data_IF_241926794694
#
_entry.id   IF_241926794694
#
_cell.length_a   1.000
_cell.length_b   1.000
_cell.length_c   1.000
_cell.angle_alpha   90.00
_cell.angle_beta   90.00
_cell.angle_gamma   90.00
#
_symmetry.space_group_name_H-M   'P 1'
#
loop_
_entity.id
_entity.type
_entity.pdbx_description
1 polymer ?
#
# COMPACT_ATOMS: atom_id res chain seq x y z
N UNK A 1 13.08 29.92 -31.50
CA UNK A 1 12.21 30.71 -30.89
C UNK A 1 12.16 29.99 -29.03
N UNK A 2 11.96 30.88 -28.57
CA UNK A 2 12.51 31.34 -26.82
C UNK A 2 10.77 31.45 -26.45
N UNK A 3 10.41 30.44 -25.85
CA UNK A 3 9.16 30.78 -25.10
C UNK A 3 9.61 30.14 -23.36
N UNK A 4 9.66 31.55 -22.54
CA UNK A 4 9.88 31.32 -21.32
C UNK A 4 8.51 32.53 -20.74
N UNK A 5 8.44 31.28 -19.30
CA UNK A 5 7.96 32.18 -18.30
C UNK A 5 6.79 32.57 -17.96
N UNK A 6 5.85 32.14 -17.04
CA UNK A 6 4.80 32.57 -15.93
C UNK A 6 3.74 32.40 -15.57
N UNK A 7 3.76 31.47 -14.35
CA UNK A 7 2.37 31.24 -13.69
C UNK A 7 3.12 31.88 -12.56
N UNK A 8 2.48 33.25 -12.06
CA UNK A 8 2.15 33.98 -11.27
C UNK A 8 1.50 33.25 -10.11
N UNK A 9 2.48 33.04 -8.70
CA UNK A 9 1.46 32.92 -7.63
C UNK A 9 1.75 34.60 -6.37
N UNK A 10 0.21 34.75 -6.40
CA UNK A 10 0.46 36.02 -5.51
C UNK A 10 -0.70 35.51 -4.21
N UNK A 11 0.17 35.92 -2.90
CA UNK A 11 -0.98 35.92 -2.03
C UNK A 11 -1.23 37.21 -1.57
N UNK A 12 -2.42 36.89 -0.54
CA UNK A 12 -2.85 38.22 0.46
C UNK A 12 -4.54 37.91 1.07
N UNK A 13 -4.36 37.51 1.83
CA UNK A 13 -4.34 37.87 3.24
C UNK A 13 -4.88 39.37 3.42
N UNK A 14 -6.06 38.97 4.10
CA UNK A 14 -7.01 40.15 5.43
C UNK A 14 -8.33 39.78 5.94
N UNK A 15 -7.74 38.90 7.29
CA UNK A 15 -8.00 39.74 8.64
C UNK A 15 -9.51 40.23 8.17
N UNK A 16 -10.46 39.56 9.46
CA UNK A 16 -11.08 40.02 10.39
C UNK A 16 -11.71 39.38 11.21
N UNK A 17 -11.12 39.85 12.64
CA UNK A 17 -11.80 39.59 14.14
C UNK A 17 -13.04 39.67 14.95
N UNK A 18 -13.79 39.19 15.25
CA UNK A 18 -14.04 39.14 16.44
C UNK A 18 -14.33 38.22 17.51
N UNK A 19 -13.92 38.52 18.46
CA UNK A 19 -13.88 38.09 20.00
C UNK A 19 -15.23 37.60 20.50
N UNK A 20 -15.52 36.68 21.40
CA UNK A 20 -16.25 36.47 22.30
C UNK A 20 -15.70 35.43 23.66
N UNK A 21 -14.93 36.10 24.41
CA UNK A 21 -14.88 35.34 25.67
C UNK A 21 -15.96 34.48 26.63
N UNK A 22 -16.36 33.48 26.54
CA UNK A 22 -17.24 33.12 28.12
C UNK A 22 -16.50 31.63 29.00
N UNK A 23 -15.79 32.71 30.00
CA UNK A 23 -15.17 31.88 31.10
C UNK A 23 -16.31 30.92 31.56
N UNK A 24 -16.41 29.68 31.56
CA UNK A 24 -17.11 28.44 32.92
C UNK A 24 -16.36 27.56 33.34
N UNK A 25 -15.56 27.99 34.47
CA UNK A 25 -14.98 27.38 35.29
C UNK A 25 -16.19 26.27 35.85
N UNK A 26 -15.61 24.79 35.50
CA UNK A 26 -16.42 24.14 36.89
C UNK A 26 -15.66 22.86 36.89
N UNK A 27 -15.01 23.04 38.06
CA UNK A 27 -14.12 21.47 38.87
C UNK A 27 -15.07 20.63 38.77
N UNK A 28 -15.04 19.57 38.20
CA UNK A 28 -15.58 17.96 39.03
C UNK A 28 -14.09 17.20 38.93
N UNK A 29 -13.94 17.14 40.27
CA UNK A 29 -13.35 15.47 40.67
C UNK A 29 -14.52 14.41 40.67
N UNK A 30 -13.53 13.48 39.51
CA UNK A 30 -14.36 12.36 40.07
C UNK A 30 -13.48 11.07 39.45
N UNK A 31 -13.41 10.12 40.80
CA UNK A 31 -11.97 9.22 40.49
C UNK A 31 -12.26 8.48 39.49
N UNK A 32 -11.21 7.62 38.96
CA UNK A 32 -10.79 6.79 38.61
C UNK A 32 -11.78 5.24 37.95
N UNK A 33 -11.21 5.57 36.47
CA UNK A 33 -11.00 4.53 35.60
C UNK A 33 -9.53 4.44 34.91
N UNK A 34 -9.16 3.42 35.05
CA UNK A 34 -7.50 2.91 34.73
C UNK A 34 -8.73 1.99 33.52
N UNK A 35 -8.19 2.55 32.08
CA UNK A 35 -8.81 1.39 31.09
C UNK A 35 -9.23 2.07 29.68
N UNK A 36 -7.72 2.22 29.03
CA UNK A 36 -7.62 2.23 27.54
C UNK A 36 -6.11 2.26 27.43
N UNK A 37 -5.33 1.27 27.35
CA UNK A 37 -3.95 1.02 26.67
C UNK A 37 -4.41 1.67 25.18
N UNK A 38 -3.40 2.58 24.86
CA UNK A 38 -3.89 3.52 23.48
C UNK A 38 -2.43 2.31 23.13
N UNK A 39 -2.87 1.92 22.60
CA UNK A 39 -1.88 0.51 21.60
C UNK A 39 -0.96 2.13 20.82
N UNK A 40 0.20 2.01 21.83
CA UNK A 40 1.48 2.08 21.05
C UNK A 40 1.54 2.34 20.05
N UNK A 41 0.97 2.92 18.88
CA UNK A 41 1.48 2.77 17.33
C UNK A 41 2.90 3.35 17.02
N UNK A 42 3.39 2.48 17.41
CA UNK A 42 5.18 2.57 17.40
C UNK A 42 5.65 3.84 16.43
N UNK A 43 6.03 4.63 16.85
CA UNK A 43 6.39 5.65 16.33
C UNK A 43 7.94 5.28 15.13
N UNK A 44 7.56 4.92 14.34
CA UNK A 44 8.27 4.41 12.73
C UNK A 44 9.57 5.55 13.04
N UNK A 45 10.41 5.12 13.24
CA UNK A 45 12.15 6.56 13.39
C UNK A 45 11.82 7.25 11.41
N UNK A 46 12.17 8.35 11.15
CA UNK A 46 12.23 8.93 10.35
C UNK A 46 13.02 8.29 9.30
N UNK A 47 12.87 8.52 7.81
CA UNK A 47 13.82 8.00 6.60
C UNK A 47 15.22 8.68 6.66
N UNK A 48 16.01 8.14 6.69
CA UNK A 48 17.49 8.81 6.25
C UNK A 48 17.36 9.36 5.11
N UNK A 49 18.01 10.60 5.84
CA UNK A 49 18.05 12.26 4.46
C UNK A 49 18.76 12.04 3.69
N UNK A 50 18.86 11.29 2.43
CA UNK A 50 20.09 11.50 1.66
C UNK A 50 20.04 11.89 0.22
N UNK A 51 20.75 12.57 -0.36
CA UNK A 51 20.38 13.14 -1.85
C UNK A 51 19.93 12.21 -2.76
N UNK A 52 20.35 11.40 -2.74
CA UNK A 52 19.99 10.16 -3.73
C UNK A 52 18.39 10.03 -3.76
N UNK A 53 17.95 10.01 -2.74
CA UNK A 53 16.36 9.81 -2.28
C UNK A 53 15.47 10.74 -2.79
N UNK A 54 15.60 11.84 -3.01
CA UNK A 54 14.69 13.43 -2.92
C UNK A 54 14.05 13.16 -1.89
N UNK A 55 13.13 12.81 -1.73
CA UNK A 55 11.64 12.83 -0.86
C UNK A 55 11.56 11.88 0.04
N UNK A 56 12.06 11.21 0.54
CA UNK A 56 11.57 9.57 1.22
C UNK A 56 11.02 9.75 2.52
N UNK A 57 9.39 9.95 2.06
CA UNK A 57 8.78 10.21 3.50
C UNK A 57 8.09 8.93 3.80
N UNK A 58 7.31 8.67 5.43
CA UNK A 58 6.28 7.86 5.12
C UNK A 58 5.30 7.72 4.39
N UNK A 59 5.14 8.74 4.30
CA UNK A 59 3.52 8.90 3.08
C UNK A 59 3.91 8.72 2.13
N UNK A 60 4.74 8.81 1.68
CA UNK A 60 5.45 8.35 0.00
C UNK A 60 5.52 6.71 -0.10
N UNK A 61 6.04 6.26 1.20
CA UNK A 61 6.20 5.03 0.81
C UNK A 61 5.05 3.96 0.81
N UNK A 62 3.51 4.54 2.10
CA UNK A 62 2.68 4.42 1.87
C UNK A 62 1.97 4.06 0.89
N UNK A 63 1.75 5.16 0.49
CA UNK A 63 1.13 5.40 -1.08
C UNK A 63 1.91 4.52 -2.31
N UNK A 64 3.47 4.37 -2.01
CA UNK A 64 3.79 4.16 -3.21
C UNK A 64 3.13 2.28 -3.46
N UNK A 65 3.21 1.99 -1.81
CA UNK A 65 2.96 0.43 -1.25
C UNK A 65 1.66 0.03 -1.99
N UNK A 66 0.58 0.89 -1.33
CA UNK A 66 -0.93 0.89 -1.61
C UNK A 66 -1.62 1.28 -3.49
N UNK A 67 -0.28 1.79 -4.30
CA UNK A 67 -0.45 1.92 -5.45
C UNK A 67 0.10 1.12 -6.49
N UNK A 68 1.61 0.87 -6.11
CA UNK A 68 2.54 0.04 -6.92
C UNK A 68 2.30 -1.34 -6.68
N UNK A 69 2.27 -1.64 -5.42
CA UNK A 69 2.36 -2.69 -4.98
C UNK A 69 1.28 -2.87 -4.32
N UNK A 70 0.03 -3.05 -4.50
CA UNK A 70 -1.29 -3.36 -3.61
C UNK A 70 -1.55 -3.71 -2.29
N UNK A 71 -0.83 -2.38 -1.66
CA UNK A 71 -0.83 -2.67 -0.26
C UNK A 71 -0.01 -3.48 0.50
N UNK A 72 0.85 -4.38 -0.57
CA UNK A 72 2.05 -5.88 -0.22
C UNK A 72 2.95 -5.18 0.21
N UNK A 73 3.07 -5.00 1.53
CA UNK A 73 4.27 -4.21 2.35
C UNK A 73 5.34 -5.64 2.25
N UNK A 74 5.01 -6.28 2.54
CA UNK A 74 6.05 -7.65 2.72
C UNK A 74 6.59 -7.55 0.63
N UNK A 75 6.13 -8.06 -0.21
CA UNK A 75 6.40 -7.50 -1.54
C UNK A 75 7.20 -6.29 -2.06
N UNK A 76 6.75 -5.41 -1.57
CA UNK A 76 7.72 -4.08 -1.23
C UNK A 76 9.39 -4.07 -0.27
N UNK A 77 8.84 -4.95 0.89
CA UNK A 77 10.23 -5.06 1.41
C UNK A 77 10.97 -6.27 0.98
N UNK A 78 10.66 -7.40 -0.06
CA UNK A 78 11.50 -8.21 -0.88
C UNK A 78 12.10 -7.42 -1.77
N UNK A 79 11.43 -6.40 -2.48
CA UNK A 79 11.92 -5.48 -3.30
C UNK A 79 12.87 -4.74 -3.63
N UNK A 80 13.02 -4.08 -2.19
CA UNK A 80 13.82 -3.66 -1.30
C UNK A 80 15.42 -4.12 -0.89
N UNK A 81 15.43 -5.30 -0.37
CA UNK A 81 16.16 -6.57 -0.12
C UNK A 81 16.50 -7.48 -0.97
N UNK A 82 15.77 -7.54 -2.42
CA UNK A 82 16.59 -7.99 -3.36
C UNK A 82 17.67 -6.69 -4.21
N UNK A 83 17.09 -6.11 -4.29
CA UNK A 83 18.04 -4.33 -4.73
C UNK A 83 19.11 -4.39 -3.53
N UNK A 84 19.02 -4.53 -2.20
CA UNK A 84 20.16 -4.68 -1.42
C UNK A 84 21.28 -5.55 -1.75
N UNK A 85 20.27 -6.60 -2.05
CA UNK A 85 21.32 -8.04 -2.21
C UNK A 85 22.33 -7.96 -3.25
N UNK A 86 21.83 -7.64 -4.45
CA UNK A 86 22.53 -6.73 -6.00
C UNK A 86 24.04 -6.06 -5.49
N UNK A 87 23.38 -5.24 -4.21
CA UNK A 87 24.32 -4.20 -3.91
C UNK A 87 25.68 -4.55 -3.39
N UNK A 88 25.01 -5.59 -2.20
CA UNK A 88 26.24 -6.31 -1.68
C UNK A 88 26.99 -7.31 -2.50
N UNK A 89 26.77 -7.89 -3.50
CA UNK A 89 27.28 -8.96 -4.34
C UNK A 89 28.51 -7.77 -5.10
N UNK A 90 27.50 -7.04 -5.82
CA UNK A 90 28.87 -5.77 -6.84
C UNK A 90 30.21 -5.13 -5.63
N UNK A 91 29.50 -4.91 -4.58
CA UNK A 91 30.57 -4.15 -3.53
C UNK A 91 31.39 -5.75 -2.90
N UNK A 92 30.70 -6.82 -2.95
CA UNK A 92 31.99 -8.07 -2.55
C UNK A 92 33.37 -8.27 -3.20
N UNK A 93 32.84 -8.01 -4.82
CA UNK A 93 33.33 -8.28 -5.46
C UNK A 93 34.76 -7.31 -6.05
N UNK A 94 34.37 -5.84 -5.33
CA UNK A 94 35.18 -4.70 -5.58
C UNK A 94 35.11 -4.20 -6.39
N UNK A 95 33.76 -4.42 -7.11
CA UNK A 95 32.85 -3.44 -8.51
C UNK A 95 32.37 -1.97 -8.12
N UNK A 96 31.99 -1.72 -9.23
CA UNK A 96 31.44 -0.19 -8.49
C UNK A 96 29.82 -0.59 -9.08
N UNK A 97 28.58 0.33 -8.63
CA UNK A 97 27.44 -0.08 -8.94
C UNK A 97 27.38 1.35 -9.20
N UNK A 98 26.16 1.42 -10.06
CA UNK A 98 25.42 2.53 -11.25
C UNK A 98 24.06 2.81 -9.89
N UNK A 99 24.03 3.70 -9.84
CA UNK A 99 23.04 4.19 -8.95
C UNK A 99 22.04 5.81 -9.61
N UNK A 100 20.58 5.23 -9.66
CA UNK A 100 19.63 6.87 -10.59
C UNK A 100 19.97 7.67 -9.63
N UNK A 101 20.21 8.74 -10.13
CA UNK A 101 19.62 10.43 -9.71
C UNK A 101 19.30 11.09 -10.18
N UNK A 102 18.88 12.10 -10.42
CA UNK A 102 18.20 13.40 -11.37
C UNK A 102 18.50 13.09 -12.84
N UNK A 103 17.88 11.52 -13.65
CA UNK A 103 18.46 11.19 -14.48
C UNK A 103 20.20 10.86 -15.14
N UNK A 104 20.47 11.30 -13.95
CA UNK A 104 22.26 10.73 -13.98
C UNK A 104 22.32 9.44 -13.57
N UNK A 105 23.75 8.72 -14.36
CA UNK A 105 23.82 7.76 -13.44
C UNK A 105 25.16 7.90 -12.69
N UNK A 106 25.13 7.84 -11.13
CA UNK A 106 26.58 7.61 -10.12
C UNK A 106 26.85 6.14 -9.84
N UNK A 107 28.17 6.67 -9.88
CA UNK A 107 28.85 5.37 -9.63
C UNK A 107 29.51 5.00 -8.27
N UNK A 108 29.29 3.98 -7.59
CA UNK A 108 29.26 4.10 -5.91
C UNK A 108 30.27 2.87 -6.27
N UNK A 109 31.69 3.26 -5.56
CA UNK A 109 32.28 1.78 -5.26
C UNK A 109 33.56 2.32 -3.58
N UNK A 110 33.61 1.13 -3.23
CA UNK A 110 34.24 1.06 -2.12
C UNK A 110 33.33 1.79 -0.88
N UNK A 111 34.52 2.91 0.14
CA UNK A 111 33.31 3.00 1.10
C UNK A 111 32.43 3.72 0.70
N UNK A 112 31.91 4.08 -0.99
CA UNK A 112 31.01 5.30 -0.45
C UNK A 112 29.65 4.12 -0.72
N UNK A 113 30.12 3.20 -1.68
CA UNK A 113 28.64 1.81 -1.99
C UNK A 113 28.67 1.43 -0.08
N UNK A 114 29.27 1.19 0.53
CA UNK A 114 29.34 0.69 1.58
C UNK A 114 28.58 1.68 2.47
N UNK A 115 28.72 2.89 2.42
CA UNK A 115 27.84 4.04 2.94
C UNK A 115 26.21 3.94 2.81
N UNK A 116 26.00 3.90 1.23
CA UNK A 116 24.74 3.75 0.74
C UNK A 116 24.12 2.44 1.07
N UNK A 117 24.86 1.65 1.43
CA UNK A 117 24.24 0.25 1.89
C UNK A 117 23.55 0.44 3.32
N UNK A 118 24.81 1.21 4.16
CA UNK A 118 23.97 1.20 5.16
C UNK A 118 23.02 2.07 5.16
N UNK A 119 22.44 3.06 4.41
CA UNK A 119 21.40 3.93 4.54
C UNK A 119 20.40 3.11 3.50
N UNK A 120 20.49 1.90 2.96
CA UNK A 120 19.54 0.87 2.43
C UNK A 120 18.89 0.13 3.69
N UNK A 121 20.14 -0.17 4.30
CA UNK A 121 19.55 -1.35 5.34
C UNK A 121 18.44 -0.48 6.31
N UNK A 122 19.45 1.15 6.57
CA UNK A 122 17.95 1.58 7.33
C UNK A 122 16.57 1.70 6.75
N UNK A 123 16.19 2.34 5.65
CA UNK A 123 15.38 2.06 4.91
C UNK A 123 14.69 0.75 4.81
N UNK A 124 15.26 -0.08 4.71
CA UNK A 124 14.42 -1.36 4.57
C UNK A 124 13.99 -1.64 6.68
N UNK A 125 14.43 -1.41 7.63
CA UNK A 125 13.86 -1.23 8.71
C UNK A 125 12.90 -0.47 8.98
N UNK A 126 12.68 1.18 8.46
CA UNK A 126 11.59 2.20 8.76
C UNK A 126 10.80 1.44 7.95
N UNK A 127 10.44 0.94 6.92
CA UNK A 127 9.60 0.16 5.70
C UNK A 127 9.21 -1.09 6.93
N UNK A 128 10.01 -2.01 7.48
CA UNK A 128 9.24 -2.96 8.65
C UNK A 128 8.87 -2.58 9.20
N UNK A 129 9.00 -1.59 10.31
CA UNK A 129 8.30 -0.65 11.40
C UNK A 129 6.92 -0.06 10.62
N UNK A 130 7.14 0.20 9.47
CA UNK A 130 5.88 0.67 9.07
C UNK A 130 4.88 0.03 8.46
N UNK A 131 5.01 -1.84 8.12
CA UNK A 131 4.52 -2.68 7.66
C UNK A 131 3.85 -2.92 9.03
N UNK A 132 4.40 -3.26 10.02
CA UNK A 132 3.44 -3.72 11.17
C UNK A 132 2.74 -2.88 12.08
N UNK A 133 2.87 -1.49 11.96
CA UNK A 133 1.95 -0.57 12.05
C UNK A 133 0.89 -0.80 11.82
N UNK A 134 0.86 -0.48 10.00
CA UNK A 134 -0.66 -0.37 9.16
C UNK A 134 -1.03 -1.78 9.68
N UNK A 135 -0.32 -2.85 9.51
CA UNK A 135 -1.00 -4.24 10.06
C UNK A 135 -1.96 -4.32 11.13
N UNK A 136 -1.11 -3.67 12.47
CA UNK A 136 -1.86 -3.56 13.91
C UNK A 136 -3.20 -2.52 13.71
N UNK A 137 -3.37 -1.79 13.08
CA UNK A 137 -4.02 -0.53 12.36
C UNK A 137 -5.59 -1.39 12.05
N UNK A 138 -5.00 -1.99 10.87
CA UNK A 138 -5.87 -3.27 10.25
C UNK A 138 -6.79 -4.18 11.09
N UNK A 139 -6.16 -4.35 12.05
CA UNK A 139 -7.12 -5.64 12.79
C UNK A 139 -7.36 -4.60 14.26
N UNK A 140 -7.56 -3.24 14.55
CA UNK A 140 -8.06 -2.79 15.41
C UNK A 140 -9.74 -2.25 14.93
N UNK A 141 -9.86 -2.14 13.59
CA UNK A 141 -10.71 -1.89 13.00
C UNK A 141 -12.14 -2.97 12.96
N UNK A 142 -12.00 -4.40 13.32
CA UNK A 142 -12.66 -4.83 13.43
C UNK A 142 -13.30 -5.32 14.87
N UNK A 143 -13.63 -4.39 15.50
CA UNK A 143 -14.64 -4.42 16.73
C UNK A 143 -15.55 -5.90 16.73
N UNK A 144 -15.34 -6.57 18.19
CA UNK A 144 -15.96 -7.43 18.31
C UNK A 144 -17.31 -7.54 18.04
N UNK A 145 -17.72 -8.84 17.21
CA UNK A 145 -19.67 -8.63 16.47
C UNK A 145 -19.94 -9.57 17.82
N UNK A 146 -20.52 -9.41 18.82
CA UNK A 146 -21.47 -9.55 19.92
C UNK A 146 -22.95 -10.25 18.89
N UNK A 147 -23.25 -10.74 19.64
CA UNK A 147 -24.38 -11.89 18.77
C UNK A 147 -25.79 -11.14 18.97
N UNK A 148 -26.20 -10.70 18.32
CA UNK A 148 -27.84 -10.44 18.21
C UNK A 148 -28.55 -11.21 17.10
N UNK A 149 -29.90 -11.73 17.72
CA UNK A 149 -30.93 -12.96 17.66
C UNK A 149 -31.68 -12.74 16.37
N UNK A 150 -31.76 -13.92 15.55
CA UNK A 150 -32.89 -13.87 14.29
C UNK A 150 -33.97 -13.35 14.77
N UNK A 151 -34.44 -12.79 13.24
CA UNK A 151 -36.11 -13.09 12.95
C UNK A 151 -36.33 -13.24 11.55
N UNK A 152 -36.54 -13.80 11.35
CA UNK A 152 -36.81 -14.93 9.89
C UNK A 152 -38.39 -14.18 8.77
N UNK A 153 -37.93 -13.44 8.23
CA UNK A 153 -38.81 -13.60 6.78
C UNK A 153 -37.75 -14.12 5.58
N UNK A 154 -38.56 -15.33 5.07
CA UNK A 154 -38.39 -15.84 3.61
C UNK A 154 -38.59 -15.00 2.48
N UNK A 155 -37.72 -14.63 1.42
CA UNK A 155 -37.42 -14.89 -0.11
C UNK A 155 -36.26 -14.82 0.09
N UNK A 156 -36.23 -16.40 -0.76
CA UNK A 156 -35.02 -17.21 -0.85
C UNK A 156 -34.18 -15.89 -2.53
N UNK A 157 -33.82 -14.79 -1.76
CA UNK A 157 -32.05 -14.82 -2.81
C UNK A 157 -31.21 -15.02 -1.69
N UNK A 158 -30.60 -16.67 -2.10
CA UNK A 158 -29.34 -16.92 -1.63
C UNK A 158 -28.67 -15.70 -1.87
N UNK A 159 -27.77 -15.00 -1.14
CA UNK A 159 -26.60 -14.07 -1.73
C UNK A 159 -25.63 -14.85 -2.21
N UNK A 160 -25.39 -15.00 -3.54
CA UNK A 160 -24.05 -15.96 -4.33
C UNK A 160 -23.40 -15.59 -3.27
N UNK A 161 -22.68 -16.55 -2.71
CA UNK A 161 -21.19 -16.68 -1.68
C UNK A 161 -20.60 -16.69 -3.06
N UNK A 162 -19.44 -15.73 -3.05
CA UNK A 162 -18.57 -15.52 -3.74
C UNK A 162 -17.25 -16.35 -4.03
N UNK A 163 -16.89 -16.76 -5.12
CA UNK A 163 -16.04 -17.99 -4.97
C UNK A 163 -14.63 -17.74 -4.18
N UNK A 164 -13.64 -18.43 -3.81
CA UNK A 164 -12.47 -17.84 -3.12
C UNK A 164 -11.43 -17.31 -4.26
N UNK A 165 -11.21 -16.11 -3.38
CA UNK A 165 -9.91 -15.76 -4.06
C UNK A 165 -8.75 -16.76 -3.98
N UNK A 166 -8.10 -16.64 -5.36
CA UNK A 166 -6.80 -17.35 -5.93
C UNK A 166 -5.75 -17.56 -4.19
N UNK A 167 -5.31 -18.28 -4.29
CA UNK A 167 -4.11 -18.44 -3.08
C UNK A 167 -2.84 -18.27 -3.91
N UNK A 168 -2.23 -16.83 -4.68
CA UNK A 168 -0.87 -16.64 -4.74
C UNK A 168 -0.26 -16.60 -3.69
N UNK A 169 1.37 -16.54 -3.97
CA UNK A 169 2.18 -16.29 -2.60
C UNK A 169 2.55 -15.11 -2.86
N UNK A 170 3.01 -14.13 -3.39
CA UNK A 170 3.01 -12.85 -3.47
C UNK A 170 1.47 -11.79 -4.00
N UNK A 171 0.09 -12.11 -3.44
CA UNK A 171 -0.56 -11.12 -3.26
C UNK A 171 -0.75 -11.05 -1.47
N UNK A 172 -1.41 -9.72 -1.40
CA UNK A 172 -1.34 -9.58 -0.10
C UNK A 172 -2.54 -10.13 0.26
N UNK A 173 -3.67 -9.19 -0.46
CA UNK A 173 -5.04 -9.71 0.19
C UNK A 173 -5.58 -10.81 -0.41
N UNK A 174 -5.51 -11.95 0.29
CA UNK A 174 -6.36 -13.66 -0.17
C UNK A 174 -7.47 -14.07 0.59
N UNK A 175 -8.25 -13.05 1.22
CA UNK A 175 -9.52 -13.43 1.88
C UNK A 175 -10.48 -12.16 1.41
N UNK A 176 -11.52 -12.57 1.17
CA UNK A 176 -12.55 -11.44 1.44
C UNK A 176 -12.73 -10.33 1.88
N UNK A 177 -12.46 -11.03 3.45
CA UNK A 177 -12.23 -9.39 4.45
C UNK A 177 -11.38 -8.82 4.11
N UNK A 178 -10.45 -9.16 3.75
CA UNK A 178 -9.09 -7.91 3.60
C UNK A 178 -8.80 -7.31 2.54
N UNK A 179 -9.87 -7.87 1.33
CA UNK A 179 -10.17 -7.06 0.32
C UNK A 179 -11.13 -5.84 0.62
N UNK A 180 -12.41 -6.64 1.34
CA UNK A 180 -13.55 -5.40 1.35
C UNK A 180 -12.61 -4.47 2.37
N UNK A 181 -12.11 -4.75 3.66
CA UNK A 181 -11.88 -3.98 4.29
C UNK A 181 -11.00 -2.46 3.56
N UNK A 182 -10.14 -3.43 3.11
CA UNK A 182 -9.16 -2.44 2.07
C UNK A 182 -9.67 -1.58 0.82
N UNK A 183 -11.25 -2.15 0.85
CA UNK A 183 -11.71 -1.10 -0.39
C UNK A 183 -12.35 0.09 0.22
N UNK A 184 -13.03 -0.46 1.71
CA UNK A 184 -13.74 0.53 2.34
C UNK A 184 -12.81 1.74 2.71
N UNK A 185 -11.43 1.31 3.12
CA UNK A 185 -10.69 2.48 4.00
C UNK A 185 -9.83 3.06 2.78
N UNK A 186 -9.41 2.47 1.39
CA UNK A 186 -9.29 3.00 0.39
C UNK A 186 -9.78 3.77 -0.73
N UNK A 187 -10.65 3.69 -0.69
CA UNK A 187 -11.81 3.75 -1.97
C UNK A 187 -12.59 4.20 -1.48
N UNK A 188 -13.48 4.40 0.36
CA UNK A 188 -14.10 5.14 0.51
C UNK A 188 -15.99 4.06 0.45
N UNK A 189 -15.60 1.97 -0.05
CA UNK A 189 -16.56 1.55 -0.55
C UNK A 189 -16.57 1.50 -2.35
N UNK A 190 -16.07 2.44 -2.41
CA UNK A 190 -16.57 2.15 -4.09
C UNK A 190 -14.95 1.36 -4.54
N UNK A 191 -15.98 0.63 -5.29
CA UNK A 191 -15.14 -0.81 -6.27
C UNK A 191 -14.87 -0.50 -7.28
N UNK A 192 -15.26 0.49 -8.30
CA UNK A 192 -15.05 0.96 -9.52
C UNK A 192 -13.62 0.99 -9.50
N UNK A 193 -12.78 1.83 -9.16
CA UNK A 193 -11.12 2.46 -9.02
C UNK A 193 -10.08 0.83 -9.00
N UNK A 194 -11.20 0.33 -8.21
CA UNK A 194 -10.10 -1.03 -7.54
C UNK A 194 -10.31 -2.11 -8.67
N UNK A 195 -11.71 -2.88 -9.17
CA UNK A 195 -11.91 -3.50 -10.76
C UNK A 195 -11.39 -3.21 -11.30
N UNK A 196 -11.13 -1.56 -11.90
CA UNK A 196 -10.27 -0.96 -13.01
C UNK A 196 -9.00 -1.38 -12.76
N UNK A 197 -8.34 -1.25 -12.37
CA UNK A 197 -6.88 -1.36 -11.32
C UNK A 197 -6.59 -2.66 -11.87
N UNK A 198 -7.56 -4.19 -11.12
CA UNK A 198 -6.97 -4.99 -11.70
C UNK A 198 -7.36 -5.83 -12.91
N UNK A 199 -8.44 -4.85 -13.70
CA UNK A 199 -8.77 -5.40 -15.26
C UNK A 199 -7.69 -4.56 -15.97
N UNK A 200 -7.18 -3.28 -15.76
CA UNK A 200 -6.01 -3.23 -16.43
C UNK A 200 -5.07 -3.92 -16.38
N UNK A 201 -4.15 -4.16 -15.35
CA UNK A 201 -3.12 -5.17 -14.77
C UNK A 201 -3.06 -6.62 -15.72
N UNK A 202 -4.25 -7.25 -15.79
CA UNK A 202 -4.87 -8.38 -16.76
C UNK A 202 -4.31 -7.96 -18.05
N UNK A 203 -5.04 -7.06 -18.74
CA UNK A 203 -4.59 -6.47 -20.24
C UNK A 203 -3.09 -6.48 -20.50
N UNK A 204 -2.43 -5.57 -19.40
CA UNK A 204 -0.88 -5.79 -19.84
C UNK A 204 -0.54 -7.13 -19.58
N UNK A 205 -1.00 -7.93 -18.95
CA UNK A 205 -0.51 -9.53 -18.98
C UNK A 205 -0.49 -9.78 -20.06
N UNK A 206 -1.98 -9.58 -20.51
CA UNK A 206 -2.48 -10.06 -22.08
C UNK A 206 -1.47 -9.65 -22.92
N UNK A 207 -1.55 -8.54 -22.67
CA UNK A 207 -0.07 -8.08 -24.15
C UNK A 207 1.03 -8.43 -24.09
N UNK A 208 1.55 -8.75 -22.51
CA UNK A 208 2.96 -9.35 -22.22
C UNK A 208 3.23 -10.83 -23.19
N UNK A 209 1.86 -11.39 -23.19
CA UNK A 209 1.62 -13.08 -23.43
C UNK A 209 1.32 -13.11 -24.93
N UNK A 210 0.42 -12.38 -25.65
CA UNK A 210 0.55 -11.87 -27.00
C UNK A 210 1.67 -11.40 -27.62
N UNK A 211 2.86 -10.74 -27.24
CA UNK A 211 4.24 -10.61 -28.10
C UNK A 211 5.25 -11.87 -27.44
N UNK A 212 4.63 -12.34 -27.01
CA UNK A 212 5.55 -13.67 -26.56
C UNK A 212 6.91 -12.84 -25.45
N UNK A 213 6.61 -12.22 -24.82
CA UNK A 213 7.11 -12.31 -23.48
C UNK A 213 7.19 -12.33 -22.13
N UNK A 214 7.99 -12.17 -21.43
CA UNK A 214 7.65 -12.01 -19.72
C UNK A 214 7.50 -11.47 -18.86
N UNK A 215 6.76 -11.57 -18.35
CA UNK A 215 6.35 -10.95 -17.25
C UNK A 215 7.03 -11.55 -15.71
N UNK A 216 7.46 -9.80 -15.02
CA UNK A 216 8.64 -10.71 -13.47
C UNK A 216 7.71 -9.87 -12.84
N UNK A 217 7.57 -10.91 -11.78
CA UNK A 217 6.68 -10.92 -10.08
C UNK A 217 7.42 -9.47 -9.27
N UNK A 218 7.00 -9.13 -8.61
CA UNK A 218 7.35 -8.33 -7.37
C UNK A 218 8.28 -8.87 -6.32
N UNK A 219 8.19 -10.73 -6.49
CA UNK A 219 9.08 -11.64 -5.47
C UNK A 219 10.25 -11.43 -6.74
N UNK A 220 10.49 -11.67 -7.46
CA UNK A 220 11.35 -11.59 -8.92
C UNK A 220 10.87 -12.58 -9.76
N UNK A 221 9.95 -13.97 -9.25
CA UNK A 221 10.26 -14.80 -10.30
C UNK A 221 9.20 -14.39 -11.74
N UNK A 222 9.95 -14.73 -12.63
CA UNK A 222 9.39 -14.53 -14.10
C UNK A 222 8.49 -15.78 -15.02
N UNK A 223 7.61 -14.74 -15.09
CA UNK A 223 6.13 -15.48 -15.92
C UNK A 223 6.71 -15.95 -17.30
N UNK A 224 6.28 -16.58 -17.92
CA UNK A 224 6.86 -16.92 -19.54
C UNK A 224 5.58 -18.29 -19.99
N UNK A 225 5.23 -18.06 -21.01
CA UNK A 225 4.45 -19.08 -22.07
C UNK A 225 3.10 -19.53 -20.69
N UNK A 226 2.95 -21.03 -20.36
CA UNK A 226 2.54 -21.41 -19.96
C UNK A 226 2.33 -21.04 -18.35
N UNK A 227 2.83 -20.67 -17.72
CA UNK A 227 2.95 -20.03 -16.05
C UNK A 227 2.29 -18.64 -16.49
N UNK A 228 2.49 -17.76 -17.41
CA UNK A 228 2.23 -16.45 -17.59
C UNK A 228 0.58 -16.67 -17.55
N UNK A 229 0.40 -17.72 -18.71
CA UNK A 229 -0.95 -18.00 -19.16
C UNK A 229 -1.98 -18.32 -18.25
N UNK A 230 -1.21 -19.38 -17.17
CA UNK A 230 -1.76 -20.24 -15.63
C UNK A 230 -2.35 -18.65 -14.94
N UNK A 231 -1.08 -17.93 -14.60
CA UNK A 231 -1.52 -16.48 -13.73
C UNK A 231 -2.22 -15.41 -14.42
N UNK A 232 -2.82 -15.12 -15.77
CA UNK A 232 -3.98 -14.95 -16.33
C UNK A 232 -5.03 -15.10 -15.85
N UNK A 233 -4.93 -16.48 -15.85
CA UNK A 233 -6.13 -17.27 -14.84
C UNK A 233 -6.60 -17.30 -13.57
N UNK A 234 -5.96 -17.01 -12.91
CA UNK A 234 -5.90 -16.38 -11.74
C UNK A 234 -6.48 -15.22 -11.41
N UNK A 235 -5.55 -14.01 -12.29
CA UNK A 235 -6.22 -12.76 -12.26
C UNK A 235 -7.50 -12.44 -12.89
N UNK A 236 -7.91 -13.62 -13.83
CA UNK A 236 -9.68 -13.30 -14.16
C UNK A 236 -10.19 -14.01 -12.82
N UNK A 237 -9.88 -14.74 -12.49
CA UNK A 237 -10.63 -15.51 -11.30
C UNK A 237 -11.15 -14.33 -10.62
N UNK A 238 -9.75 -13.66 -9.65
CA UNK A 238 -9.75 -12.90 -8.96
C UNK A 238 -10.56 -11.51 -9.37
N UNK A 239 -10.49 -10.68 -10.60
CA UNK A 239 -11.36 -10.01 -10.64
C UNK A 239 -12.68 -10.40 -10.79
N UNK A 240 -13.21 -11.58 -11.19
CA UNK A 240 -14.39 -12.05 -11.09
C UNK A 240 -15.02 -11.90 -9.09
N UNK A 241 -14.56 -13.01 -8.28
CA UNK A 241 -14.71 -12.89 -6.87
C UNK A 241 -14.81 -11.26 -6.49
N UNK A 242 -13.77 -9.89 -6.78
CA UNK A 242 -13.79 -8.82 -6.72
C UNK A 242 -15.08 -8.09 -7.21
N UNK A 243 -15.95 -8.62 -8.45
CA UNK A 243 -16.95 -8.11 -8.62
C UNK A 243 -18.49 -8.53 -7.91
N UNK A 244 -17.87 -10.16 -8.02
CA UNK A 244 -18.88 -10.35 -6.91
C UNK A 244 -18.78 -10.08 -5.43
N UNK A 245 -18.36 -9.39 -5.00
CA UNK A 245 -17.81 -8.82 -4.09
C UNK A 245 -18.63 -7.25 -3.67
N UNK A 246 -18.21 -6.78 -4.82
CA UNK A 246 -18.85 -5.75 -5.31
C UNK A 246 -19.68 -5.39 -5.22
N UNK A 247 -20.80 -6.04 -5.56
CA UNK A 247 -22.37 -6.39 -5.89
C UNK A 247 -23.11 -6.93 -4.03
N UNK A 248 -22.77 -7.37 -3.97
CA UNK A 248 -23.21 -7.86 -2.91
C UNK A 248 -22.80 -6.89 -1.22
N UNK A 249 -22.14 -6.01 -1.46
CA UNK A 249 -21.41 -4.66 -0.83
C UNK A 249 -22.43 -3.75 -1.20
N UNK A 250 -22.54 -3.57 -2.12
CA UNK A 250 -24.02 -2.54 -3.00
C UNK A 250 -25.65 -3.39 -2.40
N UNK A 251 -25.95 -4.61 -2.11
CA UNK A 251 -27.17 -4.99 -1.67
C UNK A 251 -27.48 -5.35 -0.08
N UNK A 252 -26.54 -5.03 0.69
CA UNK A 252 -26.85 -4.92 2.07
C UNK A 252 -27.25 -3.42 2.27
N UNK A 253 -27.59 -2.45 1.70
CA UNK A 253 -27.58 -1.35 1.58
C UNK A 253 -29.42 -0.59 1.48
N UNK A 254 -29.69 -1.33 1.49
CA UNK A 254 -31.44 -1.33 1.63
C UNK A 254 -32.33 -2.32 2.71
#
# INVERSE_FOLDING_TARGET
MKTKIKILFSTALALSALTLSMAFTAETLAAGTTGASRASQAQCTAFPKIPLWKSLSHDFVREKVATKYEGDWQAYIQSLQGYQNKLKAIHARGSSAAVSYQKRSIRLQGKSLATFLKHVDKRIAVTQCLSNADDAAGLADFSTAAGGSEETISATFKPKQCDTIPNIEWWKFKTHANIIGYVARKYSGDWSPYIDKWSVRLDKLTDIYNRGSSAVTNTGLTLQGRDLYGYMGEMEKRISVIRCLARNSGSSRT
#
